data_IF_502043161637
#
_entry.id   IF_502043161637
#
_cell.length_a   1.000
_cell.length_b   1.000
_cell.length_c   1.000
_cell.angle_alpha   90.00
_cell.angle_beta   90.00
_cell.angle_gamma   90.00
#
_symmetry.space_group_name_H-M   'P 1'
#
loop_
_entity.id
_entity.type
_entity.pdbx_description
1 polymer ?
#
# COMPACT_ATOMS: atom_id res chain seq x y z
N UNK A 1 -38.18 13.43 7.98
CA UNK A 1 -38.34 11.94 7.77
C UNK A 1 -37.02 11.12 7.62
N UNK A 2 -36.35 11.48 6.38
CA UNK A 2 -34.75 10.98 5.96
C UNK A 2 -33.98 11.01 6.83
N UNK A 3 -33.10 11.86 8.34
CA UNK A 3 -32.52 11.72 9.29
C UNK A 3 -33.12 10.50 9.86
N UNK A 4 -34.34 10.19 10.42
CA UNK A 4 -34.67 9.16 11.16
C UNK A 4 -34.62 8.07 10.66
N UNK A 5 -34.66 7.76 9.26
CA UNK A 5 -34.01 6.70 8.38
C UNK A 5 -32.69 6.39 8.59
N UNK A 6 -32.18 7.00 8.44
CA UNK A 6 -30.84 6.50 8.64
C UNK A 6 -29.79 6.00 10.02
N UNK A 7 -30.31 7.38 11.33
CA UNK A 7 -30.36 6.43 12.48
C UNK A 7 -30.89 4.96 12.40
N UNK A 8 -32.14 4.86 12.26
CA UNK A 8 -32.49 3.73 12.61
C UNK A 8 -31.61 2.46 11.28
N UNK A 9 -31.58 2.68 10.18
CA UNK A 9 -30.60 1.39 9.47
C UNK A 9 -28.84 1.65 10.59
N UNK A 10 -28.40 2.73 10.66
CA UNK A 10 -26.94 2.69 12.11
C UNK A 10 -27.23 2.04 13.07
N UNK A 11 -28.56 1.70 13.77
CA UNK A 11 -28.69 1.17 14.97
C UNK A 11 -29.24 -0.39 14.61
N UNK A 12 -30.17 -0.31 13.66
CA UNK A 12 -29.88 -1.91 12.68
C UNK A 12 -28.86 -2.45 12.31
N UNK A 13 -27.95 -1.65 11.93
CA UNK A 13 -26.50 -2.73 11.23
C UNK A 13 -25.67 -2.58 12.46
N UNK A 14 -25.76 -1.71 13.49
CA UNK A 14 -24.83 -2.12 15.08
C UNK A 14 -25.58 -3.07 15.66
N UNK A 15 -26.90 -3.51 16.07
CA UNK A 15 -27.29 -4.78 16.74
C UNK A 15 -27.31 -6.01 15.83
N UNK A 16 -27.73 -5.97 14.64
CA UNK A 16 -27.56 -7.62 13.63
C UNK A 16 -26.13 -7.95 12.97
N UNK A 17 -24.97 -7.23 13.00
CA UNK A 17 -23.91 -7.47 12.05
C UNK A 17 -22.73 -8.57 13.54
N UNK A 18 -23.15 -8.27 14.69
CA UNK A 18 -22.43 -8.93 15.78
C UNK A 18 -22.95 -10.58 15.75
N UNK A 19 -24.34 -10.15 16.13
CA UNK A 19 -25.37 -11.23 16.59
C UNK A 19 -25.64 -12.50 15.06
N UNK A 20 -25.44 -11.83 13.61
CA UNK A 20 -25.17 -12.89 12.41
C UNK A 20 -23.94 -13.26 12.29
N UNK A 21 -22.77 -12.64 12.74
CA UNK A 21 -21.60 -13.02 12.55
C UNK A 21 -21.46 -14.23 13.82
N UNK A 22 -21.32 -14.16 14.43
CA UNK A 22 -21.86 -14.87 16.19
C UNK A 22 -21.90 -16.59 15.35
N UNK A 23 -23.60 -16.22 15.04
CA UNK A 23 -24.47 -17.34 14.68
C UNK A 23 -23.64 -18.15 13.77
N UNK A 24 -22.85 -17.17 12.80
CA UNK A 24 -22.48 -17.93 11.42
C UNK A 24 -21.61 -18.88 11.58
N UNK A 25 -20.20 -18.49 12.28
CA UNK A 25 -19.18 -19.21 12.57
C UNK A 25 -19.56 -20.33 13.78
N UNK A 26 -20.29 -19.80 14.82
CA UNK A 26 -20.90 -21.29 15.26
C UNK A 26 -21.09 -22.71 14.56
N UNK A 27 -21.78 -22.56 13.31
CA UNK A 27 -22.37 -23.23 12.45
C UNK A 27 -20.58 -23.99 11.50
N UNK A 28 -19.30 -23.19 11.96
CA UNK A 28 -18.16 -23.66 11.17
C UNK A 28 -17.53 -24.32 12.68
N UNK A 29 -17.69 -23.99 13.94
CA UNK A 29 -16.95 -23.98 15.44
C UNK A 29 -17.53 -25.72 15.49
N UNK A 30 -17.76 -26.71 14.98
CA UNK A 30 -18.07 -28.33 15.56
C UNK A 30 -17.12 -29.02 14.92
N UNK A 31 -16.14 -29.31 15.73
CA UNK A 31 -15.84 -30.36 16.88
C UNK A 31 -14.89 -30.57 18.04
N UNK A 32 -14.63 -31.72 18.59
CA UNK A 32 -14.31 -31.26 19.96
C UNK A 32 -12.61 -31.78 20.17
N UNK A 33 -12.07 -31.06 21.40
CA UNK A 33 -11.10 -31.16 21.82
C UNK A 33 -10.32 -32.92 21.73
N UNK A 34 -9.77 -32.75 21.02
CA UNK A 34 -8.91 -33.97 20.97
C UNK A 34 -7.56 -34.37 19.70
N UNK A 35 -7.01 -32.81 20.03
CA UNK A 35 -5.44 -33.36 18.96
C UNK A 35 -4.93 -31.88 18.82
N UNK A 36 -3.65 -31.29 18.80
CA UNK A 36 -3.23 -30.07 19.28
C UNK A 36 -2.62 -29.53 17.80
N UNK A 37 -3.41 -30.17 16.78
CA UNK A 37 -2.98 -29.57 15.92
C UNK A 37 -4.34 -29.20 14.86
N UNK A 38 -5.18 -28.15 14.89
CA UNK A 38 -6.27 -27.75 14.59
C UNK A 38 -6.08 -26.67 13.57
N UNK A 39 -7.08 -26.80 12.68
CA UNK A 39 -7.41 -25.12 11.73
C UNK A 39 -7.78 -24.24 12.89
N UNK A 40 -7.26 -22.64 13.02
CA UNK A 40 -7.43 -21.86 13.67
C UNK A 40 -8.48 -20.99 12.67
N UNK A 41 -8.95 -20.57 12.68
CA UNK A 41 -10.20 -19.76 11.88
C UNK A 41 -10.19 -18.29 12.43
N UNK A 42 -9.80 -17.36 11.98
CA UNK A 42 -10.00 -15.90 12.61
C UNK A 42 -10.67 -14.69 11.71
N UNK A 43 -10.81 -13.67 11.76
CA UNK A 43 -11.10 -13.05 10.93
C UNK A 43 -11.47 -11.32 11.26
N UNK A 44 -11.92 -10.26 10.60
CA UNK A 44 -12.57 -9.51 10.66
C UNK A 44 -13.69 -8.54 10.07
N UNK A 45 -14.62 -7.74 10.30
CA UNK A 45 -15.48 -7.10 9.90
C UNK A 45 -15.09 -5.48 9.49
N UNK A 46 -14.68 -4.86 8.89
CA UNK A 46 -14.49 -3.31 9.00
C UNK A 46 -16.03 -2.37 8.35
N UNK A 47 -16.51 -1.47 9.21
CA UNK A 47 -17.79 -0.89 8.36
C UNK A 47 -16.97 0.49 8.44
N UNK A 48 -16.43 0.92 7.76
CA UNK A 48 -16.53 2.62 7.58
C UNK A 48 -17.36 3.32 7.10
N UNK A 49 -17.31 4.83 8.03
CA UNK A 49 -18.34 6.09 6.99
C UNK A 49 -17.40 6.96 7.22
N UNK A 50 -17.08 7.73 6.04
CA UNK A 50 -16.33 9.06 6.03
C UNK A 50 -17.18 10.22 5.13
N UNK A 51 -16.75 10.99 5.68
CA UNK A 51 -17.22 12.67 5.01
C UNK A 51 -16.35 13.30 4.67
N UNK A 52 -16.68 14.04 3.98
CA UNK A 52 -15.65 15.10 3.12
C UNK A 52 -16.06 16.35 3.50
N UNK A 53 -14.99 17.28 3.03
CA UNK A 53 -15.33 19.15 3.51
C UNK A 53 -16.07 19.44 4.05
N UNK A 54 -15.20 19.68 5.49
CA UNK A 54 -16.22 20.30 7.05
C UNK A 54 -17.40 21.22 6.79
N UNK A 55 -17.33 21.85 5.67
CA UNK A 55 -18.19 23.59 5.47
C UNK A 55 -19.59 22.80 5.11
N UNK A 56 -19.41 21.54 4.07
CA UNK A 56 -20.50 20.78 3.42
C UNK A 56 -20.88 19.47 4.00
N UNK A 57 -20.30 19.15 5.20
CA UNK A 57 -20.39 17.75 5.83
C UNK A 57 -22.00 17.27 5.49
N UNK A 58 -22.83 18.41 5.46
CA UNK A 58 -24.41 18.06 6.06
C UNK A 58 -24.97 17.35 4.43
N UNK A 59 -24.34 18.10 3.22
CA UNK A 59 -24.76 18.12 2.05
C UNK A 59 -24.22 17.06 1.13
N UNK A 60 -23.17 16.66 1.54
CA UNK A 60 -22.22 15.76 0.93
C UNK A 60 -22.75 14.14 1.58
N UNK A 61 -22.86 13.13 0.59
CA UNK A 61 -22.82 11.69 0.58
C UNK A 61 -21.53 11.16 1.69
N UNK A 62 -21.82 10.66 2.46
CA UNK A 62 -20.84 9.96 3.24
C UNK A 62 -20.46 8.51 2.35
N UNK A 63 -19.31 8.64 2.07
CA UNK A 63 -18.67 6.86 1.74
C UNK A 63 -18.61 6.00 2.88
N UNK A 64 -19.20 5.13 2.41
CA UNK A 64 -19.45 3.56 3.42
C UNK A 64 -18.34 2.62 2.91
N UNK A 65 -17.59 2.30 3.71
CA UNK A 65 -16.87 1.62 3.45
C UNK A 65 -17.23 -0.12 3.84
N UNK A 66 -17.50 -1.07 3.43
CA UNK A 66 -17.41 -2.19 4.36
C UNK A 66 -16.38 -3.49 3.11
N UNK A 67 -15.49 -4.01 4.15
CA UNK A 67 -14.16 -5.16 4.05
C UNK A 67 -14.34 -5.87 5.49
N UNK A 68 -13.63 -7.23 4.81
CA UNK A 68 -13.83 -8.35 5.87
C UNK A 68 -12.16 -9.24 5.03
N UNK A 69 -12.30 -9.64 6.32
CA UNK A 69 -11.07 -10.30 6.42
C UNK A 69 -11.27 -12.06 6.97
N UNK A 70 -10.39 -12.79 6.11
CA UNK A 70 -11.02 -14.59 6.85
C UNK A 70 -9.33 -14.64 6.77
N UNK A 71 -9.25 -15.56 7.75
CA UNK A 71 -7.92 -15.98 8.27
C UNK A 71 -7.71 -17.31 8.67
N UNK A 72 -7.52 -18.25 7.59
CA UNK A 72 -6.95 -19.80 8.20
C UNK A 72 -5.44 -20.07 8.74
N UNK A 73 -5.22 -20.53 9.81
CA UNK A 73 -4.19 -21.14 10.11
C UNK A 73 -3.76 -22.43 10.34
N UNK A 74 -2.94 -23.32 10.35
CA UNK A 74 -2.69 -24.23 10.64
C UNK A 74 -1.03 -24.52 10.94
N UNK A 75 -1.03 -24.71 12.41
CA UNK A 75 0.68 -24.81 13.08
C UNK A 75 0.66 -26.57 13.35
N UNK A 76 1.94 -26.45 12.92
CA UNK A 76 2.51 -28.29 12.59
C UNK A 76 3.88 -27.97 13.09
N UNK A 77 4.24 -28.95 13.69
CA UNK A 77 6.24 -29.56 14.42
C UNK A 77 6.65 -29.20 13.22
N UNK A 78 6.28 -29.15 11.47
CA UNK A 78 7.23 -29.30 10.29
C UNK A 78 6.78 -28.34 9.72
N UNK A 79 5.54 -27.97 9.78
CA UNK A 79 5.20 -26.75 8.70
C UNK A 79 4.10 -26.15 9.35
N UNK A 80 3.74 -24.20 9.40
CA UNK A 80 2.33 -23.64 9.10
C UNK A 80 2.45 -23.42 7.83
N UNK A 81 0.48 -23.17 7.89
CA UNK A 81 0.09 -22.79 7.07
C UNK A 81 -0.96 -21.81 6.88
N UNK A 82 -0.77 -20.11 6.22
CA UNK A 82 -1.63 -19.24 6.33
C UNK A 82 -2.05 -19.30 5.16
N UNK A 83 -3.65 -18.72 5.28
CA UNK A 83 -4.37 -18.25 4.05
C UNK A 83 -5.17 -17.27 4.74
N UNK A 84 -4.98 -15.76 3.77
CA UNK A 84 -5.78 -14.54 4.29
C UNK A 84 -6.48 -14.33 3.31
N UNK A 85 -7.67 -13.79 3.55
CA UNK A 85 -8.44 -13.28 2.15
C UNK A 85 -9.41 -11.87 2.75
N UNK A 86 -8.99 -11.37 1.59
CA UNK A 86 -9.92 -9.85 1.91
C UNK A 86 -11.26 -10.09 1.23
N UNK A 87 -11.92 -9.17 1.43
CA UNK A 87 -13.47 -8.86 1.04
C UNK A 87 -13.76 -7.94 0.75
N UNK A 88 -14.51 -7.42 -0.46
CA UNK A 88 -14.69 -5.84 -0.10
C UNK A 88 -16.12 -5.62 -1.06
N UNK A 89 -16.77 -4.54 -1.15
CA UNK A 89 -18.31 -4.89 -1.73
C UNK A 89 -18.14 -5.70 -3.17
N UNK A 90 -16.98 -5.23 -3.72
CA UNK A 90 -17.14 -5.38 -4.98
C UNK A 90 -15.92 -6.70 -5.27
N UNK A 91 -15.48 -7.53 -4.46
CA UNK A 91 -14.60 -9.03 -5.14
C UNK A 91 -14.47 -9.37 -3.68
N UNK A 92 -13.92 -10.86 -3.69
CA UNK A 92 -12.95 -11.79 -2.50
C UNK A 92 -12.07 -12.04 -3.50
N UNK A 93 -10.57 -11.43 -2.73
CA UNK A 93 -9.39 -11.99 -2.82
C UNK A 93 -8.68 -12.55 -2.39
N UNK A 94 -7.74 -12.92 -2.61
CA UNK A 94 -6.19 -13.93 -2.09
C UNK A 94 -5.27 -12.55 -1.60
N UNK A 95 -5.00 -12.27 0.00
CA UNK A 95 -4.40 -11.55 0.35
C UNK A 95 -3.21 -12.48 0.52
N UNK A 96 -3.00 -13.34 1.73
CA UNK A 96 -2.06 -13.97 1.64
C UNK A 96 -2.45 -15.78 1.54
N UNK A 97 -1.47 -16.54 1.58
CA UNK A 97 -1.44 -17.81 1.36
C UNK A 97 -0.11 -18.41 0.97
N UNK A 98 0.82 -18.88 2.07
CA UNK A 98 1.87 -18.97 2.30
C UNK A 98 2.49 -20.47 3.53
N UNK A 99 3.34 -21.13 3.36
CA UNK A 99 3.76 -22.45 3.98
C UNK A 99 5.30 -21.51 4.70
N UNK A 100 5.33 -22.02 5.52
CA UNK A 100 6.58 -22.00 6.29
C UNK A 100 7.13 -23.12 7.32
N UNK A 101 8.41 -23.48 6.86
CA UNK A 101 8.69 -25.32 6.62
C UNK A 101 10.05 -24.90 7.65
N UNK A 102 10.23 -25.95 8.42
CA UNK A 102 11.34 -25.85 9.40
C UNK A 102 11.81 -27.11 9.52
N UNK A 103 13.18 -26.50 9.01
CA UNK A 103 14.35 -27.49 9.05
C UNK A 103 15.69 -27.28 10.19
N UNK A 104 16.22 -28.01 10.52
CA UNK A 104 17.06 -28.11 11.47
C UNK A 104 18.30 -26.55 11.79
N UNK A 105 18.41 -26.36 10.40
CA UNK A 105 19.53 -24.97 10.49
C UNK A 105 19.08 -24.22 10.02
N UNK A 106 17.35 -23.87 8.93
CA UNK A 106 17.08 -22.78 8.01
C UNK A 106 15.39 -23.30 8.27
N UNK A 107 14.74 -22.22 7.98
CA UNK A 107 13.25 -22.27 7.44
C UNK A 107 13.18 -21.41 6.49
N UNK A 108 11.92 -22.25 5.73
CA UNK A 108 12.08 -21.45 4.07
C UNK A 108 10.38 -20.88 4.36
N UNK A 109 9.64 -19.85 3.85
CA UNK A 109 8.69 -19.43 3.70
C UNK A 109 8.38 -19.27 2.06
N UNK A 110 7.58 -19.60 1.55
CA UNK A 110 7.05 -19.69 0.01
C UNK A 110 5.86 -20.17 -0.26
N UNK A 111 4.98 -18.92 -0.99
CA UNK A 111 3.83 -18.75 -0.87
C UNK A 111 3.58 -17.33 -1.68
N UNK A 112 2.31 -17.07 -1.63
CA UNK A 112 2.00 -15.66 -1.44
C UNK A 112 2.27 -14.53 -0.23
N UNK A 113 2.76 -13.70 -0.11
CA UNK A 113 2.90 -13.26 0.98
C UNK A 113 3.48 -12.03 1.27
N UNK A 114 3.91 -11.15 2.59
CA UNK A 114 4.24 -9.80 2.24
C UNK A 114 5.61 -9.78 3.98
N UNK A 115 6.53 -9.48 2.96
CA UNK A 115 7.59 -9.41 3.82
C UNK A 115 8.43 -8.05 3.86
N UNK A 116 8.01 -8.08 5.59
CA UNK A 116 8.90 -6.27 6.16
C UNK A 116 10.19 -6.96 5.77
N UNK A 117 10.93 -5.61 5.92
CA UNK A 117 12.38 -5.58 5.92
C UNK A 117 12.81 -3.98 6.24
N UNK A 118 13.77 -3.93 7.03
CA UNK A 118 13.85 -2.35 7.67
C UNK A 118 13.84 -2.47 9.36
N UNK A 119 14.74 -1.46 9.44
CA UNK A 119 14.16 -0.91 11.23
C UNK A 119 13.26 0.34 11.92
N UNK A 120 13.06 0.69 10.24
CA UNK A 120 12.11 2.15 10.58
C UNK A 120 10.75 0.98 11.42
N UNK A 121 9.77 2.24 11.70
CA UNK A 121 8.77 2.42 12.43
C UNK A 121 7.22 1.87 11.45
N UNK A 122 7.13 3.48 10.90
CA UNK A 122 6.58 2.97 9.27
C UNK A 122 6.65 4.00 8.19
N UNK A 123 8.14 3.76 8.19
CA UNK A 123 8.92 4.97 6.93
C UNK A 123 10.14 3.84 6.53
N UNK A 124 10.22 3.20 5.57
CA UNK A 124 10.90 2.23 5.10
C UNK A 124 11.66 3.27 3.57
N UNK A 125 12.98 2.72 3.56
CA UNK A 125 13.60 2.72 2.20
C UNK A 125 14.46 1.50 1.80
N UNK A 126 14.61 0.28 2.87
CA UNK A 126 15.08 -0.61 2.32
C UNK A 126 14.29 -1.69 2.17
N UNK A 127 12.84 -1.52 2.08
CA UNK A 127 11.70 -3.06 2.20
C UNK A 127 11.06 -2.38 0.53
N UNK A 128 11.70 -2.95 0.13
CA UNK A 128 11.67 -3.30 -1.42
C UNK A 128 11.00 -4.45 -1.73
N UNK A 129 10.29 -5.40 -1.49
CA UNK A 129 10.11 -7.07 -1.52
C UNK A 129 8.69 -7.17 -2.25
N UNK A 130 7.83 -6.51 -1.54
CA UNK A 130 6.37 -6.38 -2.23
C UNK A 130 6.27 -4.91 -2.48
N UNK A 131 5.15 -4.78 -3.48
CA UNK A 131 4.44 -3.21 -3.70
C UNK A 131 3.56 -2.87 -3.29
N UNK A 132 3.15 -1.41 -2.77
CA UNK A 132 2.27 -0.79 -2.36
C UNK A 132 1.14 -0.43 -2.83
N UNK A 133 0.07 -0.81 -2.39
CA UNK A 133 -1.08 0.05 -3.15
C UNK A 133 -1.16 1.18 -2.33
N UNK A 134 -1.82 2.38 -3.44
CA UNK A 134 -1.74 3.64 -3.00
C UNK A 134 -3.03 4.03 -3.39
N UNK A 135 -3.89 3.28 -3.97
CA UNK A 135 -5.66 3.60 -4.10
C UNK A 135 -5.88 3.80 -2.71
N UNK A 136 -5.90 2.76 -1.89
CA UNK A 136 -6.53 2.86 -0.68
C UNK A 136 -5.39 3.65 0.35
N UNK A 137 -6.64 4.78 0.82
CA UNK A 137 -6.27 6.28 1.48
C UNK A 137 -4.83 5.80 2.01
N UNK A 138 -4.03 7.47 1.69
CA UNK A 138 -2.76 7.40 2.09
C UNK A 138 -1.88 7.11 2.96
N UNK A 139 -2.95 7.33 4.09
CA UNK A 139 -3.08 7.35 6.02
C UNK A 139 -3.62 6.21 6.66
N UNK A 140 -3.34 4.97 6.14
CA UNK A 140 -3.22 3.75 6.54
C UNK A 140 -2.38 2.78 6.72
N UNK A 141 -2.08 1.78 7.53
CA UNK A 141 -0.92 1.37 8.60
C UNK A 141 -0.26 1.22 7.07
N UNK A 142 1.01 0.93 7.14
CA UNK A 142 1.91 0.60 6.15
C UNK A 142 2.31 -0.46 5.64
N UNK A 143 1.23 -1.64 6.62
CA UNK A 143 1.16 -3.27 6.26
C UNK A 143 -0.32 -3.24 5.45
N UNK A 144 -1.53 -2.44 5.99
CA UNK A 144 -2.61 -2.79 5.39
C UNK A 144 -2.29 -2.69 3.76
N UNK A 145 -1.55 -1.54 3.46
CA UNK A 145 -1.12 -1.08 2.08
C UNK A 145 -0.30 -2.19 1.27
N UNK A 146 0.26 -2.74 1.87
CA UNK A 146 1.66 -3.82 1.58
C UNK A 146 0.97 -4.97 0.93
N UNK A 147 1.05 -5.33 -0.94
CA UNK A 147 0.41 -6.34 -1.59
C UNK A 147 1.58 -7.31 -1.52
N UNK A 148 0.87 -8.86 -1.10
CA UNK A 148 1.60 -9.66 -0.98
C UNK A 148 1.85 -10.06 -2.71
N UNK A 149 3.21 -11.05 -2.71
CA UNK A 149 3.58 -11.22 -4.16
C UNK A 149 4.19 -12.41 -3.79
N UNK A 150 3.98 -13.33 -4.66
CA UNK A 150 4.98 -14.88 -4.96
C UNK A 150 6.19 -14.58 -4.57
N UNK A 151 6.59 -15.54 -3.58
CA UNK A 151 8.27 -15.41 -2.65
C UNK A 151 8.43 -16.86 -2.44
N UNK A 152 9.79 -17.21 -2.38
CA UNK A 152 10.74 -18.12 -2.11
C UNK A 152 11.88 -17.07 -1.20
N UNK A 153 11.40 -17.77 0.31
CA UNK A 153 12.77 -16.99 1.33
C UNK A 153 13.34 -17.90 2.28
N UNK A 154 14.60 -17.77 2.57
CA UNK A 154 15.17 -18.82 3.29
C UNK A 154 15.30 -18.32 4.20
N UNK A 155 15.28 -18.72 5.50
CA UNK A 155 16.05 -17.88 6.54
C UNK A 155 17.13 -18.22 7.25
N UNK A 156 18.33 -18.49 7.39
CA UNK A 156 19.45 -18.88 8.00
C UNK A 156 19.63 -18.70 9.42
N UNK A 157 19.83 -19.26 10.45
CA UNK A 157 20.48 -18.30 11.50
C UNK A 157 21.60 -18.85 11.72
N UNK A 158 22.50 -17.51 11.84
CA UNK A 158 23.78 -17.01 12.33
C UNK A 158 24.69 -17.06 13.67
N UNK A 159 24.46 -18.09 14.00
CA UNK A 159 24.52 -17.73 15.64
C UNK A 159 23.67 -17.94 16.47
N UNK A 160 23.92 -17.11 17.54
CA UNK A 160 22.82 -16.24 18.56
C UNK A 160 22.26 -15.30 18.45
N UNK A 161 22.20 -14.45 17.54
CA UNK A 161 22.16 -12.56 16.93
C UNK A 161 21.90 -12.76 15.88
N UNK A 162 21.89 -13.40 14.47
CA UNK A 162 22.68 -13.25 13.56
C UNK A 162 21.58 -13.65 13.16
N UNK A 163 21.26 -13.26 11.70
CA UNK A 163 20.13 -13.75 10.51
C UNK A 163 20.89 -13.62 9.58
N UNK A 164 20.40 -14.67 8.42
CA UNK A 164 20.46 -14.59 6.85
C UNK A 164 19.45 -14.79 6.42
N UNK A 165 18.80 -13.68 5.66
CA UNK A 165 17.46 -14.17 4.79
C UNK A 165 17.53 -13.89 3.17
N UNK A 166 17.72 -14.47 2.36
CA UNK A 166 17.77 -14.89 0.73
C UNK A 166 16.40 -14.87 -0.05
N UNK A 167 15.80 -14.37 -0.68
CA UNK A 167 14.44 -13.78 -1.12
C UNK A 167 14.55 -14.08 -2.85
N UNK A 168 13.73 -14.40 -3.38
CA UNK A 168 13.90 -14.58 -4.51
C UNK A 168 12.03 -14.10 -4.72
N UNK A 169 11.98 -13.56 -6.03
CA UNK A 169 10.67 -13.41 -6.63
C UNK A 169 10.17 -13.91 -7.69
N UNK A 170 9.91 -14.92 -8.50
CA UNK A 170 9.57 -15.42 -9.40
C UNK A 170 9.11 -14.30 -10.40
N UNK A 171 8.45 -13.14 -10.32
CA UNK A 171 7.87 -12.04 -10.97
C UNK A 171 7.85 -11.46 -10.37
N UNK A 172 7.59 -10.00 -10.94
CA UNK A 172 7.61 -8.98 -10.82
C UNK A 172 5.93 -7.95 -10.31
N UNK A 173 5.42 -7.58 -9.11
CA UNK A 173 4.05 -7.10 -9.50
C UNK A 173 4.75 -5.09 -9.22
N UNK A 174 4.12 -4.16 -9.61
CA UNK A 174 4.45 -2.69 -9.57
C UNK A 174 3.69 -2.59 -8.04
N UNK A 175 3.61 -1.00 -7.91
CA UNK A 175 2.51 -0.02 -7.05
C UNK A 175 1.52 -0.27 -7.72
N UNK A 176 0.52 0.15 -6.95
CA UNK A 176 -0.86 0.45 -7.43
C UNK A 176 -1.15 2.07 -7.41
N UNK A 177 -1.39 2.56 -8.31
CA UNK A 177 -1.77 3.88 -8.55
C UNK A 177 -3.12 4.18 -8.75
N UNK A 178 -3.73 4.91 -7.63
CA UNK A 178 -5.26 5.30 -7.99
C UNK A 178 -5.60 6.06 -9.54
N UNK A 179 -6.54 5.42 -10.49
CA UNK A 179 -6.54 6.34 -11.65
C UNK A 179 -7.74 6.83 -11.64
N UNK A 180 -8.52 6.81 -10.71
CA UNK A 180 -9.98 7.28 -10.37
C UNK A 180 -10.44 7.97 -8.97
N UNK A 181 -11.24 8.75 -8.43
CA UNK A 181 -11.59 9.44 -7.79
C UNK A 181 -11.03 10.69 -6.86
N UNK A 182 -11.06 10.87 -5.62
CA UNK A 182 -10.59 12.17 -5.75
C UNK A 182 -8.60 11.88 -4.88
N UNK A 183 -8.69 10.55 -4.62
CA UNK A 183 -7.10 10.42 -3.83
C UNK A 183 -5.92 10.63 -5.38
N UNK A 184 -6.92 10.63 -6.57
CA UNK A 184 -5.31 10.85 -7.95
C UNK A 184 -4.42 11.38 -8.19
N UNK A 185 -3.29 11.50 -8.03
CA UNK A 185 -2.22 12.37 -8.00
C UNK A 185 -2.15 13.03 -8.94
N UNK A 186 -1.77 14.36 -8.69
CA UNK A 186 -1.41 14.93 -10.37
C UNK A 186 -0.35 14.48 -11.30
N UNK A 187 0.54 14.47 -10.63
CA UNK A 187 1.55 13.52 -11.28
C UNK A 187 0.57 11.86 -12.29
N UNK A 188 -0.31 11.39 -12.00
CA UNK A 188 -0.76 9.97 -12.27
C UNK A 188 -2.13 11.29 -13.16
N UNK A 189 -2.38 12.14 -13.16
CA UNK A 189 -3.57 12.77 -13.98
C UNK A 189 -2.92 13.11 -15.27
N UNK A 190 -1.51 13.64 -15.20
CA UNK A 190 -1.05 14.26 -15.79
C UNK A 190 -0.40 12.74 -17.10
N UNK A 191 0.11 12.26 -16.38
CA UNK A 191 0.05 10.32 -17.04
C UNK A 191 -0.48 10.31 -17.85
N UNK A 192 -1.63 10.14 -17.68
CA UNK A 192 -3.22 9.90 -17.61
C UNK A 192 -3.41 10.75 -19.50
N UNK A 193 -2.92 11.67 -18.88
CA UNK A 193 -3.42 12.90 -19.92
C UNK A 193 -2.34 12.33 -21.17
N UNK A 194 -0.84 12.35 -20.83
CA UNK A 194 0.01 11.96 -21.63
C UNK A 194 -0.45 10.49 -22.78
N UNK A 195 -0.78 10.07 -22.05
CA UNK A 195 -1.09 8.34 -22.64
C UNK A 195 -2.20 8.47 -23.61
N UNK A 196 -3.37 9.17 -23.16
CA UNK A 196 -4.54 9.54 -23.71
C UNK A 196 -4.54 10.03 -24.39
N UNK A 197 -3.39 11.68 -24.89
CA UNK A 197 -2.98 12.32 -26.28
C UNK A 197 -2.21 11.38 -27.58
N UNK A 198 -0.92 10.70 -26.34
CA UNK A 198 0.03 10.09 -27.04
C UNK A 198 -0.86 8.79 -28.29
N UNK A 199 -1.72 8.23 -27.37
CA UNK A 199 -2.59 7.30 -28.00
C UNK A 199 -3.68 7.47 -29.06
N UNK A 200 -4.54 8.97 -29.08
CA UNK A 200 -5.50 9.64 -29.67
C UNK A 200 -4.23 10.09 -31.36
N UNK A 201 -3.33 10.49 -30.77
CA UNK A 201 -2.20 10.97 -32.25
C UNK A 201 -2.06 9.74 -32.73
N UNK A 202 -1.12 8.45 -32.68
CA UNK A 202 -1.10 7.49 -32.96
C UNK A 202 -2.21 6.55 -33.63
N UNK A 203 -3.94 6.85 -33.34
CA UNK A 203 -4.96 6.15 -34.10
C UNK A 203 -4.69 7.03 -35.15
N UNK A 204 -4.99 8.57 -35.10
CA UNK A 204 -4.72 9.96 -36.03
C UNK A 204 -4.15 9.31 -37.13
N UNK A 205 -2.66 9.19 -37.01
CA UNK A 205 -1.66 8.87 -37.78
C UNK A 205 -2.26 7.44 -38.57
N UNK A 206 -2.24 6.52 -37.75
CA UNK A 206 -2.83 5.35 -38.49
C UNK A 206 -4.16 5.35 -39.80
N UNK A 207 -4.71 5.88 -39.00
CA UNK A 207 -6.03 6.35 -39.67
C UNK A 207 -5.77 7.17 -41.36
N UNK A 208 -4.68 8.13 -41.23
CA UNK A 208 -3.94 9.25 -42.38
C UNK A 208 -3.15 8.11 -43.69
N UNK A 209 -2.59 7.06 -42.85
CA UNK A 209 -2.16 5.95 -43.60
C UNK A 209 -2.88 5.28 -44.60
N UNK A 210 -4.15 4.93 -43.89
CA UNK A 210 -5.03 3.74 -44.26
C UNK A 210 -5.72 4.68 -44.88
N UNK A 211 -5.99 5.99 -45.16
CA UNK A 211 -6.84 6.77 -45.61
C UNK A 211 -5.79 7.58 -47.04
N UNK A 212 -4.66 7.79 -47.06
CA UNK A 212 -3.73 7.75 -47.90
C UNK A 212 -3.58 6.63 -48.90
N UNK A 213 -3.41 5.50 -48.18
CA UNK A 213 -3.14 4.21 -48.98
C UNK A 213 -4.60 3.94 -49.84
N UNK A 214 -5.61 4.69 -49.96
CA UNK A 214 -7.00 4.28 -50.11
C UNK A 214 -7.46 5.17 -51.90
N UNK A 215 -6.84 6.44 -50.90
CA UNK A 215 -7.13 7.43 -52.09
C UNK A 215 -6.07 7.33 -53.68
N UNK A 216 -7.18 6.70 -54.81
CA UNK A 216 -7.11 6.62 -55.81
C UNK A 216 -7.82 5.28 -56.63
N UNK A 217 -8.31 4.60 -55.53
CA UNK A 217 -9.59 3.49 -55.82
C UNK A 217 -10.57 3.79 -55.26
N UNK A 218 -10.80 4.22 -54.23
CA UNK A 218 -11.65 3.96 -53.21
C UNK A 218 -12.96 5.09 -53.53
N UNK A 219 -14.36 4.69 -53.76
CA UNK A 219 -15.56 5.60 -53.96
C UNK A 219 -15.99 6.25 -52.67
N UNK A 220 -16.38 7.85 -52.92
CA UNK A 220 -16.83 8.56 -51.53
C UNK A 220 -17.55 7.82 -50.39
N UNK A 221 -18.17 6.83 -50.44
CA UNK A 221 -18.84 6.07 -49.58
C UNK A 221 -17.87 5.05 -48.91
N UNK A 222 -17.02 4.46 -49.37
CA UNK A 222 -15.69 3.77 -49.44
C UNK A 222 -14.62 4.23 -48.06
N UNK A 223 -14.68 5.62 -49.05
CA UNK A 223 -13.88 6.88 -47.87
C UNK A 223 -14.84 7.34 -46.59
N UNK A 224 -16.17 7.15 -46.66
CA UNK A 224 -17.10 7.12 -45.63
C UNK A 224 -17.24 6.52 -44.30
N UNK A 225 -16.96 5.02 -45.33
CA UNK A 225 -17.18 4.32 -44.40
C UNK A 225 -15.74 4.24 -43.78
N UNK A 226 -14.61 3.52 -43.75
CA UNK A 226 -13.12 4.14 -43.24
C UNK A 226 -13.25 5.25 -42.67
N UNK A 227 -13.90 6.19 -42.74
CA UNK A 227 -13.59 7.01 -41.83
C UNK A 227 -14.26 7.00 -40.42
N UNK A 228 -15.57 6.70 -40.68
CA UNK A 228 -16.38 6.34 -39.38
C UNK A 228 -15.75 4.73 -38.75
N UNK A 229 -15.21 4.16 -39.59
CA UNK A 229 -14.56 2.41 -38.85
C UNK A 229 -13.36 3.27 -37.89
N UNK A 230 -12.67 4.09 -38.45
CA UNK A 230 -11.41 4.60 -37.60
C UNK A 230 -11.59 5.21 -36.97
N UNK A 231 -12.98 6.65 -36.74
CA UNK A 231 -13.71 6.94 -35.63
C UNK A 231 -14.06 6.06 -34.22
N UNK A 232 -14.81 4.96 -34.52
CA UNK A 232 -15.49 4.36 -33.93
C UNK A 232 -13.99 3.66 -33.30
N UNK A 233 -13.00 3.08 -33.86
CA UNK A 233 -11.67 2.56 -33.43
C UNK A 233 -11.25 3.28 -32.87
N UNK A 234 -10.82 4.62 -32.29
CA UNK A 234 -10.94 5.75 -32.21
C UNK A 234 -11.45 5.89 -30.80
N UNK A 235 -12.83 6.17 -30.69
CA UNK A 235 -13.65 6.14 -29.93
C UNK A 235 -13.55 4.41 -28.76
N UNK A 236 -13.19 3.46 -28.96
CA UNK A 236 -13.03 2.23 -28.60
C UNK A 236 -11.70 2.55 -27.69
N UNK A 237 -10.78 3.03 -27.93
CA UNK A 237 -9.57 3.35 -27.85
C UNK A 237 -9.23 4.32 -26.73
N UNK A 238 -10.37 5.46 -26.94
CA UNK A 238 -10.75 6.60 -25.73
C UNK A 238 -11.64 5.85 -24.61
N UNK A 239 -12.59 4.97 -25.27
CA UNK A 239 -12.91 4.38 -23.77
C UNK A 239 -12.49 3.62 -23.05
N UNK A 240 -11.21 2.81 -23.94
CA UNK A 240 -10.39 2.00 -23.02
C UNK A 240 -9.27 2.96 -22.56
N UNK A 241 -9.32 4.41 -22.80
CA UNK A 241 -8.40 5.31 -21.44
C UNK A 241 -8.65 5.65 -19.82
N UNK A 242 -10.15 4.11 -19.89
CA UNK A 242 -10.04 4.63 -18.02
C UNK A 242 -9.77 3.32 -17.94
N UNK A 243 -9.27 2.22 -18.33
CA UNK A 243 -8.18 1.38 -18.17
C UNK A 243 -6.98 1.52 -18.28
N UNK A 244 -6.24 1.53 -17.90
CA UNK A 244 -4.58 1.56 -17.79
C UNK A 244 -3.56 0.38 -18.04
N UNK A 245 -4.71 -0.76 -17.61
CA UNK A 245 -3.65 -2.18 -17.35
C UNK A 245 -3.10 -2.44 -18.74
N UNK A 246 -3.83 -2.13 -20.05
CA UNK A 246 -3.47 -2.35 -21.24
C UNK A 246 -2.33 -1.92 -21.77
N UNK A 247 -1.68 -0.71 -20.84
CA UNK A 247 -0.62 0.04 -21.35
C UNK A 247 0.54 -0.49 -20.25
N UNK A 248 0.17 -0.98 -19.14
CA UNK A 248 1.35 -1.64 -18.66
C UNK A 248 1.97 -2.77 -19.22
N UNK A 249 3.32 -3.25 -19.05
CA UNK A 249 4.33 -3.98 -19.47
C UNK A 249 3.46 -5.66 -18.63
N UNK A 250 3.55 -6.60 -19.45
CA UNK A 250 2.91 -7.80 -18.60
C UNK A 250 4.52 -8.00 -18.04
N UNK A 251 4.75 -8.18 -16.93
CA UNK A 251 5.54 -8.99 -15.66
C UNK A 251 5.56 -10.18 -15.18
N UNK A 252 4.48 -10.81 -15.59
CA UNK A 252 3.66 -12.23 -15.18
C UNK A 252 5.44 -13.12 -15.90
N UNK A 253 6.25 -13.19 -15.92
CA UNK A 253 7.13 -13.92 -16.32
C UNK A 253 8.50 -13.96 -15.40
N UNK A 254 8.71 -15.58 -15.50
CA UNK A 254 10.56 -15.11 -14.73
C UNK A 254 11.74 -15.10 -15.63
N UNK A 255 11.32 -13.82 -16.58
CA UNK A 255 12.35 -12.76 -17.11
C UNK A 255 12.24 -11.54 -16.10
N UNK A 256 11.22 -11.41 -15.19
CA UNK A 256 10.80 -10.38 -14.17
C UNK A 256 11.65 -11.33 -12.79
N UNK A 257 12.16 -12.00 -12.62
CA UNK A 257 12.80 -12.41 -11.17
C UNK A 257 13.44 -11.35 -10.59
N UNK A 258 13.18 -11.45 -9.19
CA UNK A 258 13.78 -10.23 -8.57
C UNK A 258 14.31 -11.51 -7.52
N UNK A 259 15.85 -11.39 -7.02
CA UNK A 259 16.79 -11.39 -5.67
C UNK A 259 17.06 -10.43 -4.97
N UNK A 260 17.10 -10.65 -3.58
CA UNK A 260 17.14 -10.17 -2.21
C UNK A 260 18.05 -10.72 -1.69
N UNK A 261 18.91 -10.21 -0.52
CA UNK A 261 19.90 -11.41 0.65
C UNK A 261 19.53 -9.72 1.89
N UNK A 262 19.56 -10.24 2.38
CA UNK A 262 19.41 -9.61 4.15
C UNK A 262 20.28 -10.10 5.17
N UNK A 263 21.39 -9.43 5.48
CA UNK A 263 22.00 -9.99 6.84
C UNK A 263 22.05 -8.92 8.29
N UNK A 264 21.17 -9.58 9.40
CA UNK A 264 20.96 -9.10 10.22
C UNK A 264 22.42 -9.40 11.37
N UNK A 265 22.44 -9.27 12.43
CA UNK A 265 23.15 -9.24 13.87
C UNK A 265 22.97 -7.93 14.69
N UNK A 266 22.80 -8.44 16.23
CA UNK A 266 22.63 -7.75 17.24
C UNK A 266 23.95 -7.63 18.01
N UNK A 267 24.99 -6.69 18.35
CA UNK A 267 26.05 -6.43 18.59
C UNK A 267 26.39 -5.45 19.63
N UNK A 268 26.45 -5.99 21.24
CA UNK A 268 26.78 -5.44 22.01
C UNK A 268 25.74 -4.03 22.37
N UNK A 269 24.48 -4.18 21.90
CA UNK A 269 23.09 -3.43 22.07
C UNK A 269 22.70 -2.85 20.91
N UNK A 270 24.04 -2.78 19.69
CA UNK A 270 23.37 -2.52 18.36
C UNK A 270 22.71 -3.28 17.54
N UNK A 271 21.45 -3.48 16.96
CA UNK A 271 21.48 -4.11 15.53
C UNK A 271 21.83 -3.47 14.54
N UNK A 272 22.23 -4.20 13.70
CA UNK A 272 22.78 -3.89 12.16
C UNK A 272 22.47 -4.60 11.17
N UNK A 273 21.84 -4.03 9.92
CA UNK A 273 21.78 -5.07 8.63
C UNK A 273 22.25 -4.49 8.00
N UNK A 274 22.69 -5.41 6.76
CA UNK A 274 23.18 -4.91 5.54
C UNK A 274 22.25 -6.12 4.60
N UNK A 275 22.23 -4.98 3.32
CA UNK A 275 21.26 -5.60 2.14
C UNK A 275 21.47 -5.10 1.01
N UNK A 276 21.36 -6.32 0.20
CA UNK A 276 21.22 -6.32 -1.57
C UNK A 276 19.83 -6.31 -1.78
N UNK A 277 19.25 -5.73 -2.98
CA UNK A 277 18.81 -5.82 -3.68
C UNK A 277 18.63 -5.95 -5.37
N UNK A 278 18.01 -6.79 -6.04
CA UNK A 278 18.43 -6.34 -7.73
C UNK A 278 16.96 -6.84 -8.13
N UNK A 279 15.93 -6.22 -8.60
CA UNK A 279 14.50 -6.12 -9.44
C UNK A 279 14.45 -4.88 -10.31
N UNK A 280 13.26 -4.46 -9.99
CA UNK A 280 12.69 -3.47 -10.65
C UNK A 280 12.22 -2.29 -9.92
N UNK A 281 12.47 -0.95 -10.34
CA UNK A 281 11.27 -0.65 -9.99
C UNK A 281 9.99 -0.07 -9.97
N UNK A 282 9.71 0.22 -8.70
CA UNK A 282 7.93 0.11 -8.55
C UNK A 282 7.53 1.38 -9.40
N UNK A 283 7.42 2.08 -9.43
CA UNK A 283 7.20 3.21 -10.53
C UNK A 283 7.51 3.12 -12.29
N UNK A 284 6.20 3.09 -12.86
CA UNK A 284 6.57 2.94 -14.51
C UNK A 284 6.66 4.16 -14.93
N UNK A 285 7.75 3.86 -16.07
CA UNK A 285 8.00 4.61 -17.36
C UNK A 285 7.47 4.73 -18.91
N UNK A 286 6.94 6.03 -18.91
CA UNK A 286 6.35 5.82 -20.48
C UNK A 286 7.36 5.49 -21.91
N UNK A 287 7.58 4.27 -22.30
CA UNK A 287 7.82 4.12 -23.19
C UNK A 287 7.32 4.28 -24.84
N UNK A 288 6.96 6.33 -25.14
CA UNK A 288 6.70 6.53 -26.37
C UNK A 288 6.76 5.63 -27.39
N UNK A 289 7.89 4.67 -27.73
CA UNK A 289 7.78 4.19 -28.71
C UNK A 289 6.96 2.69 -28.96
N UNK A 290 7.11 2.31 -27.94
CA UNK A 290 5.91 1.03 -27.67
C UNK A 290 4.53 1.51 -27.39
N UNK A 291 4.24 2.72 -27.00
CA UNK A 291 3.18 3.04 -26.10
C UNK A 291 2.89 2.46 -24.73
N UNK A 292 3.88 1.85 -24.19
CA UNK A 292 3.76 0.67 -22.77
C UNK A 292 4.60 1.55 -21.90
N UNK A 293 3.96 0.94 -20.43
CA UNK A 293 4.68 1.65 -19.16
C UNK A 293 5.54 0.29 -18.92
N UNK A 294 6.65 0.58 -18.85
CA UNK A 294 7.75 -0.15 -18.66
C UNK A 294 8.19 -0.18 -17.25
N UNK A 295 8.74 -1.07 -16.52
CA UNK A 295 9.98 -0.58 -15.51
C UNK A 295 11.20 -0.85 -15.14
N UNK A 296 12.03 0.36 -14.68
CA UNK A 296 13.06 0.04 -14.49
C UNK A 296 13.67 -0.71 -14.29
N UNK A 297 14.93 -1.56 -14.22
CA UNK A 297 15.69 -2.40 -13.54
C UNK A 297 16.30 -1.62 -12.36
N UNK A 298 16.84 -1.70 -11.11
CA UNK A 298 17.28 -1.26 -10.33
C UNK A 298 18.04 -2.18 -9.13
N UNK A 299 19.40 -1.96 -8.62
CA UNK A 299 19.96 -2.57 -7.25
C UNK A 299 19.75 -1.22 -6.07
N UNK A 300 19.46 -2.06 -5.40
CA UNK A 300 20.03 -1.60 -3.88
C UNK A 300 21.11 -2.05 -2.96
N UNK A 301 21.47 -1.42 -1.88
CA UNK A 301 22.75 -1.61 -1.75
C UNK A 301 22.09 -0.77 -0.47
N UNK A 302 21.79 -1.76 1.07
CA UNK A 302 20.99 -0.75 2.35
C UNK A 302 21.65 -1.22 3.41
N UNK A 303 21.89 -0.32 4.42
CA UNK A 303 22.02 -0.34 5.92
C UNK A 303 21.26 -0.12 6.58
N UNK A 304 21.06 -0.67 7.97
CA UNK A 304 19.97 -0.85 9.04
C UNK A 304 20.75 -0.89 10.27
N UNK A 305 19.43 -0.15 10.97
CA UNK A 305 20.62 -0.12 12.75
C UNK A 305 19.44 0.58 13.52
N UNK A 306 19.60 0.03 14.70
CA UNK A 306 18.95 0.07 15.64
C UNK A 306 19.18 0.50 16.66
N UNK A 307 18.95 1.06 18.22
CA UNK A 307 19.54 1.33 19.43
C UNK A 307 18.92 1.66 20.05
N UNK A 308 18.43 0.82 21.54
CA UNK A 308 18.01 1.71 22.95
C UNK A 308 19.04 2.42 23.08
N UNK A 309 18.83 4.00 23.40
CA UNK A 309 19.75 4.76 24.61
C UNK A 309 19.47 6.10 25.59
N UNK A 310 19.41 6.15 26.63
CA UNK A 310 18.79 6.84 27.24
C UNK A 310 17.16 6.89 27.42
N UNK A 311 16.83 6.06 26.95
CA UNK A 311 14.87 6.33 26.64
C UNK A 311 14.76 6.03 25.49
N UNK A 312 15.71 6.40 24.53
CA UNK A 312 15.36 6.65 23.20
C UNK A 312 15.15 5.49 21.97
N UNK A 313 14.53 5.10 21.89
CA UNK A 313 14.26 3.90 20.92
C UNK A 313 14.93 4.02 19.48
N UNK A 314 16.53 4.73 18.96
CA UNK A 314 17.10 5.10 17.88
C UNK A 314 16.26 3.92 16.44
N UNK A 315 16.43 4.17 15.50
CA UNK A 315 16.04 3.77 14.22
C UNK A 315 16.49 4.03 13.12
N UNK A 316 17.31 3.59 11.86
CA UNK A 316 18.14 4.36 10.90
C UNK A 316 17.91 3.62 9.94
N UNK A 317 17.31 3.71 8.56
CA UNK A 317 18.03 3.06 7.82
C UNK A 317 18.43 4.03 6.20
N UNK A 318 19.53 3.23 5.84
CA UNK A 318 20.23 4.46 4.92
C UNK A 318 20.52 3.54 3.11
N UNK A 319 19.78 3.62 2.11
CA UNK A 319 19.86 2.94 0.54
C UNK A 319 20.61 3.76 -0.10
N UNK A 320 21.61 3.61 -1.05
CA UNK A 320 21.91 3.90 -2.02
C UNK A 320 21.19 3.09 -3.30
N UNK A 321 20.57 3.71 -4.27
CA UNK A 321 19.59 2.75 -5.37
C UNK A 321 20.72 3.13 -6.66
N UNK A 322 20.81 2.41 -7.18
CA UNK A 322 21.50 2.32 -8.38
C UNK A 322 20.51 2.00 -9.70
N UNK A 323 20.18 3.16 -10.39
CA UNK A 323 19.41 2.52 -11.54
C UNK A 323 19.97 2.85 -12.70
N UNK A 324 19.39 1.47 -13.70
CA UNK A 324 19.45 1.55 -15.19
C UNK A 324 19.67 2.97 -15.84
N UNK A 325 18.90 3.73 -15.89
CA UNK A 325 18.55 4.93 -17.07
C UNK A 325 18.31 5.98 -16.25
N UNK A 326 17.44 5.90 -14.84
CA UNK A 326 17.38 7.06 -14.05
C UNK A 326 18.63 7.36 -13.37
N UNK A 327 18.12 8.55 -12.62
CA UNK A 327 19.49 8.73 -12.15
C UNK A 327 19.79 7.78 -9.95
N UNK A 328 21.04 7.88 -9.96
CA UNK A 328 21.08 7.43 -8.85
C UNK A 328 20.66 8.27 -7.64
N UNK A 329 20.45 7.31 -6.79
CA UNK A 329 19.90 8.20 -5.24
C UNK A 329 20.53 8.13 -4.06
N UNK A 330 20.50 8.49 -3.08
CA UNK A 330 20.69 8.34 -1.46
C UNK A 330 19.53 8.20 -0.86
N UNK A 331 19.03 7.22 -0.28
CA UNK A 331 17.67 7.11 0.28
C UNK A 331 18.14 7.06 2.02
N UNK A 332 16.83 7.57 2.75
CA UNK A 332 17.45 7.45 4.09
C UNK A 332 16.36 7.71 5.14
N UNK A 333 16.33 7.04 6.21
CA UNK A 333 15.27 7.12 7.17
C UNK A 333 16.04 7.56 8.59
N UNK A 334 15.58 8.20 9.59
CA UNK A 334 16.39 8.07 10.68
C UNK A 334 15.02 8.87 11.78
N UNK A 335 15.11 7.99 12.85
CA UNK A 335 13.79 8.05 13.55
C UNK A 335 14.16 7.99 15.02
N UNK A 336 13.47 8.08 16.17
CA UNK A 336 13.17 7.51 17.25
C UNK A 336 11.67 7.10 17.87
N UNK A 337 11.80 6.59 19.14
CA UNK A 337 10.57 6.36 19.71
C UNK A 337 11.49 6.96 21.10
N UNK A 338 10.48 7.73 21.69
CA UNK A 338 10.87 8.03 23.33
C UNK A 338 9.43 8.17 24.44
N UNK A 339 9.32 7.16 25.28
CA UNK A 339 8.57 7.23 26.21
C UNK A 339 8.23 8.15 27.26
N UNK A 340 7.97 9.39 27.58
CA UNK A 340 7.82 10.37 28.32
C UNK A 340 6.93 9.65 29.68
N UNK A 341 7.97 10.47 31.19
CA UNK A 341 7.77 9.80 32.34
C UNK A 341 6.36 10.30 32.83
N UNK A 342 5.54 10.24 32.12
CA UNK A 342 4.11 10.91 32.58
C UNK A 342 3.17 10.22 31.73
N UNK A 343 2.16 9.48 32.42
CA UNK A 343 1.03 8.48 32.11
C UNK A 343 1.99 7.54 30.33
N UNK A 344 1.21 7.43 29.99
CA UNK A 344 1.65 6.81 29.01
C UNK A 344 1.27 7.08 27.79
N UNK A 345 2.45 8.88 27.93
CA UNK A 345 2.45 9.58 26.44
C UNK A 345 3.50 9.27 26.19
N UNK A 346 3.72 9.51 24.58
CA UNK A 346 4.66 8.52 23.72
C UNK A 346 4.70 9.58 22.44
N UNK A 347 5.90 10.11 22.41
CA UNK A 347 6.52 11.14 20.91
C UNK A 347 7.68 9.72 20.04
N UNK A 348 7.07 9.11 18.82
CA UNK A 348 7.34 8.83 17.57
C UNK A 348 8.12 10.08 16.69
N UNK A 349 9.03 10.16 16.26
CA UNK A 349 9.63 11.08 15.14
C UNK A 349 10.79 10.52 14.47
N UNK A 350 10.40 10.91 13.03
CA UNK A 350 11.03 10.48 11.86
C UNK A 350 11.27 10.91 10.70
N UNK A 351 12.11 10.90 10.41
CA UNK A 351 12.66 11.61 8.83
C UNK A 351 12.82 11.00 7.60
N UNK A 352 12.33 10.69 6.17
CA UNK A 352 12.64 10.24 5.57
C UNK A 352 12.83 11.24 4.46
N UNK A 353 14.33 10.66 3.68
CA UNK A 353 14.40 11.91 2.62
C UNK A 353 15.12 10.88 1.33
N UNK A 354 15.02 12.02 0.14
CA UNK A 354 16.31 11.28 -0.86
C UNK A 354 16.94 12.19 -1.32
N UNK A 355 18.49 12.11 -1.81
CA UNK A 355 19.34 12.92 -2.23
C UNK A 355 19.74 12.20 -3.55
N UNK A 356 19.47 12.92 -4.66
CA UNK A 356 19.91 13.11 -6.08
C UNK A 356 20.99 13.08 -6.35
N UNK A 357 22.27 12.93 -6.94
CA UNK A 357 23.77 12.89 -7.35
C UNK A 357 23.74 14.42 -8.26
N UNK A 358 23.13 14.47 -9.22
CA UNK A 358 22.87 15.07 -10.13
C UNK A 358 22.18 16.34 -10.13
N UNK A 359 21.13 16.28 -9.62
CA UNK A 359 19.74 16.44 -9.95
C UNK A 359 19.39 17.60 -8.14
N UNK A 360 19.97 18.42 -7.55
CA UNK A 360 19.68 18.54 -5.81
C UNK A 360 18.41 19.12 -5.98
N UNK A 361 17.43 19.70 -7.44
CA UNK A 361 16.15 20.02 -7.21
C UNK A 361 15.13 18.93 -6.90
N UNK A 362 15.55 18.33 -6.88
CA UNK A 362 14.41 16.61 -6.84
C UNK A 362 14.77 16.35 -5.59
N UNK A 363 15.40 16.81 -5.15
CA UNK A 363 15.57 16.06 -3.25
C UNK A 363 14.38 16.49 -2.50
N UNK A 364 13.47 15.57 -1.47
CA UNK A 364 12.49 15.34 -1.25
C UNK A 364 12.81 14.91 0.09
N UNK A 365 12.00 15.76 1.39
CA UNK A 365 12.65 15.53 3.31
C UNK A 365 11.23 15.66 3.23
N UNK A 366 10.91 14.54 3.91
CA UNK A 366 9.54 14.16 5.03
C UNK A 366 9.75 14.45 6.26
N UNK A 367 9.02 14.69 7.21
CA UNK A 367 8.86 14.30 8.43
C UNK A 367 7.93 14.38 8.79
N UNK A 368 8.06 12.90 9.72
CA UNK A 368 6.70 12.38 10.70
C UNK A 368 6.68 12.57 11.61
N UNK A 369 5.49 12.78 12.52
CA UNK A 369 5.80 12.79 14.01
C UNK A 369 4.68 12.18 14.78
N UNK A 370 4.28 11.21 15.53
CA UNK A 370 3.10 11.25 16.51
C UNK A 370 3.10 10.98 17.78
N UNK A 371 2.29 12.26 18.24
CA UNK A 371 2.53 12.17 19.75
C UNK A 371 1.25 11.46 20.17
N UNK A 372 1.49 10.28 20.85
CA UNK A 372 0.30 9.53 21.50
C UNK A 372 -0.12 9.06 23.27
N UNK A 373 -1.38 9.38 23.59
CA UNK A 373 -1.29 8.49 24.71
C UNK A 373 -2.47 7.79 24.87
N UNK A 374 -1.99 6.52 25.90
CA UNK A 374 -3.42 5.39 26.20
C UNK A 374 -4.01 5.01 27.61
N UNK A 375 -5.08 5.15 27.96
CA UNK A 375 -5.91 5.40 29.22
C UNK A 375 -6.97 3.98 29.31
N UNK A 376 -7.46 3.70 30.13
CA UNK A 376 -8.32 2.73 30.65
C UNK A 376 -7.07 1.34 30.41
N UNK A 377 -6.60 0.87 30.88
CA UNK A 377 -5.46 -0.17 30.87
C UNK A 377 -5.10 -0.17 29.50
N UNK A 378 -4.78 0.86 28.38
CA UNK A 378 -4.64 1.03 27.01
C UNK A 378 -5.77 0.79 26.35
N UNK A 379 -6.95 0.22 26.74
CA UNK A 379 -8.63 0.11 26.16
C UNK A 379 -8.70 1.51 25.22
N UNK A 380 -8.31 2.39 25.56
CA UNK A 380 -8.21 3.66 24.80
C UNK A 380 -7.36 5.08 24.36
N UNK A 381 -6.96 5.02 23.15
CA UNK A 381 -6.23 5.73 23.04
C UNK A 381 -6.40 7.07 21.69
N UNK A 382 -5.31 8.13 22.61
CA UNK A 382 -5.41 9.54 21.45
C UNK A 382 -4.63 9.62 20.59
N UNK A 383 -4.31 9.92 19.90
CA UNK A 383 -3.08 10.04 18.58
C UNK A 383 -3.39 11.39 17.78
N UNK A 384 -2.15 12.17 17.53
CA UNK A 384 -1.92 13.04 16.69
C UNK A 384 -1.06 12.68 15.58
N UNK A 385 -0.71 12.43 14.60
CA UNK A 385 -0.05 12.67 13.80
C UNK A 385 0.00 13.08 12.68
N UNK A 386 1.30 14.20 12.65
CA UNK A 386 2.02 15.24 11.53
C UNK A 386 3.27 14.57 10.56
N UNK A 387 2.33 14.92 9.05
CA UNK A 387 3.58 14.89 8.50
C UNK A 387 3.34 16.30 7.63
N UNK A 388 4.49 16.12 7.65
CA UNK A 388 5.31 17.76 6.78
C UNK A 388 6.08 17.67 5.63
N UNK A 389 6.25 17.94 4.57
CA UNK A 389 7.60 17.97 3.61
C UNK A 389 8.05 19.09 3.38
N UNK A 390 9.47 19.35 3.68
CA UNK A 390 10.24 20.54 3.95
C UNK A 390 10.39 21.40 2.61
N UNK A 391 10.74 20.61 1.50
CA UNK A 391 10.72 21.57 0.38
C UNK A 391 9.26 22.23 -0.11
N UNK A 392 7.85 21.23 -0.11
CA UNK A 392 7.13 21.44 -0.57
C UNK A 392 6.07 22.76 0.76
N UNK A 393 6.93 22.49 1.82
CA UNK A 393 6.28 23.28 2.65
C UNK A 393 4.61 22.60 3.53
N UNK A 394 4.31 21.69 2.31
CA UNK A 394 2.87 21.22 3.10
C UNK A 394 3.01 19.91 4.02
N UNK A 395 1.29 20.56 4.62
CA UNK A 395 1.29 19.14 5.65
C UNK A 395 0.15 18.61 6.04
N UNK A 396 0.18 17.60 6.77
CA UNK A 396 -1.42 16.72 7.25
C UNK A 396 -1.09 16.73 8.73
N UNK A 397 -2.35 16.77 9.02
CA UNK A 397 -2.53 16.53 10.27
C UNK A 397 -3.81 15.72 10.26
N UNK A 398 -3.51 14.60 11.54
CA UNK A 398 -4.57 13.26 11.66
C UNK A 398 -4.66 13.04 13.15
N UNK A 399 -5.41 14.00 14.04
CA UNK A 399 -5.87 13.50 15.39
C UNK A 399 -7.31 11.97 14.53
N UNK A 400 -6.54 11.56 15.87
CA UNK A 400 -7.12 9.78 16.02
C UNK A 400 -7.14 9.76 17.28
N UNK A 401 -8.60 8.94 17.67
CA UNK A 401 -9.06 8.25 18.95
C UNK A 401 -9.76 7.04 18.53
N UNK A 402 -8.93 6.18 19.16
CA UNK A 402 -9.62 4.35 19.49
C UNK A 402 -9.63 4.31 20.81
N UNK A 403 -10.80 3.04 20.69
CA UNK A 403 -11.34 2.61 21.97
C UNK A 403 -12.09 1.03 21.80
N UNK A 404 -11.76 0.31 22.60
CA UNK A 404 -12.11 -1.31 22.43
C UNK A 404 -13.25 -1.15 22.96
N UNK A 405 -14.59 -1.66 22.37
CA UNK A 405 -15.86 -2.14 23.08
C UNK A 405 -16.33 -3.13 23.58
N UNK A 406 -15.91 -3.75 24.49
CA UNK A 406 -15.77 -5.05 24.56
C UNK A 406 -14.64 -5.79 24.46
N UNK A 407 -14.12 -7.31 23.98
CA UNK A 407 -13.49 -7.55 23.40
C UNK A 407 -12.88 -7.93 21.97
N UNK A 408 -13.88 -7.57 21.09
CA UNK A 408 -14.29 -8.66 19.84
C UNK A 408 -14.26 -6.85 19.09
N UNK A 409 -14.70 -5.88 19.68
CA UNK A 409 -15.20 -4.75 18.56
C UNK A 409 -14.20 -3.57 19.12
N UNK A 410 -13.76 -2.69 17.96
CA UNK A 410 -12.79 -1.72 18.16
C UNK A 410 -13.69 -0.20 17.35
N UNK A 411 -13.79 0.87 18.06
CA UNK A 411 -14.38 2.04 17.15
C UNK A 411 -13.13 2.84 17.33
N UNK A 412 -12.86 3.44 15.83
CA UNK A 412 -12.17 4.00 15.57
C UNK A 412 -12.70 5.47 14.89
N UNK A 413 -12.49 6.92 15.23
CA UNK A 413 -12.29 8.34 15.01
C UNK A 413 -11.65 8.97 14.52
N UNK A 414 -11.25 9.47 13.23
CA UNK A 414 -9.84 9.89 12.27
C UNK A 414 -10.73 11.11 12.13
N UNK A 415 -9.87 12.08 12.04
CA UNK A 415 -9.91 13.28 11.21
C UNK A 415 -8.90 13.55 10.85
N UNK A 416 -8.58 13.96 9.29
CA UNK A 416 -7.30 13.94 8.53
C UNK A 416 -7.65 15.89 7.84
N UNK A 417 -6.65 16.51 7.70
CA UNK A 417 -6.32 18.29 7.50
C UNK A 417 -5.21 17.67 6.62
N UNK A 418 -5.69 18.93 5.29
CA UNK A 418 -4.47 18.85 4.36
C UNK A 418 -4.14 19.60 4.00
N UNK A 419 -2.98 20.69 4.10
CA UNK A 419 -2.69 21.65 3.73
C UNK A 419 -1.33 22.19 2.94
N UNK A 420 -1.63 22.89 1.75
CA UNK A 420 -0.30 23.12 0.49
C UNK A 420 -0.25 24.21 0.03
N UNK A 421 0.35 24.21 -1.28
CA UNK A 421 -0.26 24.42 -2.35
C UNK A 421 -0.79 23.49 -3.37
N UNK A 422 -1.53 23.72 -4.32
CA UNK A 422 -2.17 22.69 -5.09
C UNK A 422 -1.73 21.92 -5.86
N UNK A 423 -0.23 22.39 -6.21
CA UNK A 423 1.21 21.50 -6.64
C UNK A 423 1.78 20.96 -6.44
N UNK A 424 1.68 20.72 -5.05
CA UNK A 424 2.28 19.89 -4.08
C UNK A 424 1.62 18.49 -3.45
N UNK A 425 3.26 18.05 -3.12
CA UNK A 425 2.70 16.36 -2.53
C UNK A 425 1.22 16.00 -1.72
N UNK A 426 1.35 17.28 -0.75
CA UNK A 426 0.34 17.24 -0.07
C UNK A 426 -0.63 18.20 0.30
N UNK A 427 -0.83 19.30 -0.87
CA UNK A 427 -1.38 20.22 -1.23
C UNK A 427 -2.25 20.30 -2.38
N UNK A 428 -2.16 19.47 -3.32
CA UNK A 428 -2.81 19.38 -3.97
C UNK A 428 -4.03 18.33 -3.27
N UNK A 429 -4.41 18.12 -2.30
CA UNK A 429 -5.30 17.39 -1.29
C UNK A 429 -6.33 18.27 -0.11
N UNK A 430 -5.59 19.65 -0.17
CA UNK A 430 -6.43 20.68 0.49
C UNK A 430 -8.05 20.66 0.84
N UNK A 431 -8.55 20.39 -0.20
CA UNK A 431 -9.93 20.05 -0.81
C UNK A 431 -10.40 18.58 -0.38
N UNK A 432 -9.40 18.14 0.07
CA UNK A 432 -10.10 16.32 0.43
C UNK A 432 -9.85 16.32 2.05
N UNK A 433 -9.83 17.18 3.37
CA UNK A 433 -10.16 17.15 4.11
C UNK A 433 -11.14 15.97 4.36
N UNK A 434 -11.12 15.29 5.66
CA UNK A 434 -12.37 14.31 6.13
C UNK A 434 -12.11 13.70 7.91
N UNK A 435 -13.55 13.50 8.20
CA UNK A 435 -13.79 12.58 8.97
C UNK A 435 -14.11 11.05 8.79
N UNK A 436 -13.63 10.51 9.73
CA UNK A 436 -14.05 9.10 9.72
C UNK A 436 -14.37 8.37 11.31
N UNK A 437 -15.38 7.75 10.87
CA UNK A 437 -15.44 6.46 11.80
C UNK A 437 -15.17 5.50 11.46
N UNK A 438 -14.58 4.58 11.84
CA UNK A 438 -14.44 2.59 11.33
C UNK A 438 -15.06 1.58 12.98
N UNK A 439 -15.67 1.19 12.48
CA UNK A 439 -15.72 -0.03 13.32
C UNK A 439 -15.36 -1.68 12.93
N UNK A 440 -14.44 -1.98 13.56
CA UNK A 440 -13.93 -3.11 13.41
C UNK A 440 -13.96 -4.26 14.50
N UNK A 441 -14.67 -5.38 13.88
CA UNK A 441 -14.92 -6.80 14.30
C UNK A 441 -14.37 -7.83 14.52
N UNK A 442 -13.69 -8.45 15.55
CA UNK A 442 -12.84 -8.99 15.15
C UNK A 442 -13.69 -10.50 16.34
N UNK A 443 -13.29 -11.85 15.26
CA UNK A 443 -13.62 -13.11 15.60
C UNK A 443 -12.43 -13.94 15.73
#
# INVERSE_FOLDING_TARGET
MIKSIKLLLLTTIFTVLPLVADDFFDDFATDEAGSTNGVEISGSIDLGLRSYNFEDMLDETADVDTNANLKLTYQGSLADITLTTKVNKESITLDECYTNMYFDKFNVEAGILKTVWGKGDKLHVVDLLNPTDYSTYFITDYLENKIATPTVKFNIPLGATGLLELAYLPTFSSDVLPTSGRWVPNDVKVLLSTVTNLVKSSAAAKYGEVYTANIGTATPEQIGNATGLAYAASLEVLQAGSDMSQYYQDTNSLSFGQYAVRGTASLSGYDLGLLYYYGYNSKPELNESKMLLEYEKKQMIGLEFGRAILGFNLRGELAYYLMDKSENSLNYVAGFDYNFPIHNLNLNAQIKGNYFLDSENDNTNMVVGKLSDTFNHEATSLSVTTIYFVEDKDFMIKPEFTTNIGDTTKLEITTCLFNGDSDTMLGQYDDNDYISVNINYMF
#
